data_IF_625364490995
#
_entry.id   IF_625364490995
#
_cell.length_a   1.000
_cell.length_b   1.000
_cell.length_c   1.000
_cell.angle_alpha   90.00
_cell.angle_beta   90.00
_cell.angle_gamma   90.00
#
_symmetry.space_group_name_H-M   'P 1'
#
loop_
_entity.id
_entity.type
_entity.pdbx_description
1 polymer ?
#
# COMPACT_ATOMS: atom_id res chain seq x y z
N UNK A 1 -17.66 -23.29 -17.57
CA UNK A 1 -17.34 -22.25 -18.78
C UNK A 1 -16.56 -21.24 -17.97
N UNK A 2 -14.87 -21.23 -18.87
CA UNK A 2 -13.83 -20.48 -18.11
C UNK A 2 -14.28 -19.23 -18.39
N UNK A 3 -14.35 -17.91 -17.03
CA UNK A 3 -14.37 -17.06 -17.27
C UNK A 3 -12.83 -16.45 -17.45
N UNK A 4 -12.54 -15.81 -18.36
CA UNK A 4 -11.62 -15.22 -19.19
C UNK A 4 -11.65 -13.59 -18.55
N UNK A 5 -10.45 -12.91 -18.17
CA UNK A 5 -10.29 -11.67 -16.85
C UNK A 5 -9.10 -10.62 -18.08
N UNK A 6 -9.47 -9.87 -18.86
CA UNK A 6 -8.99 -9.15 -19.50
C UNK A 6 -8.53 -8.09 -18.35
N UNK A 7 -7.35 -8.12 -18.18
CA UNK A 7 -6.53 -6.91 -17.11
C UNK A 7 -5.76 -5.84 -18.06
N UNK A 8 -5.61 -4.59 -18.34
CA UNK A 8 -5.39 -3.85 -18.83
C UNK A 8 -4.27 -2.86 -17.92
N UNK A 9 -3.30 -2.36 -17.61
CA UNK A 9 -2.88 -1.62 -16.77
C UNK A 9 -2.07 -0.75 -17.45
N UNK A 10 -2.00 0.45 -17.16
CA UNK A 10 -0.74 1.12 -17.73
C UNK A 10 -0.45 2.42 -16.46
N UNK A 11 1.10 2.08 -16.43
CA UNK A 11 1.82 2.46 -15.16
C UNK A 11 2.56 3.76 -15.70
N UNK A 12 3.07 4.71 -15.73
CA UNK A 12 3.81 5.75 -15.79
C UNK A 12 4.67 6.15 -14.14
N UNK A 13 5.71 5.76 -14.27
CA UNK A 13 6.51 6.60 -13.24
C UNK A 13 7.44 7.52 -13.26
N UNK A 14 8.01 8.13 -12.31
CA UNK A 14 8.50 9.27 -12.82
C UNK A 14 9.69 9.15 -11.23
N UNK A 15 10.82 9.74 -11.26
CA UNK A 15 11.86 9.98 -10.48
C UNK A 15 12.20 11.17 -10.56
N UNK A 16 12.81 11.93 -9.28
CA UNK A 16 13.46 13.01 -9.14
C UNK A 16 14.32 12.69 -7.98
N UNK A 17 16.00 12.61 -8.75
CA UNK A 17 16.90 12.56 -7.34
C UNK A 17 17.73 13.61 -8.03
N UNK A 18 17.99 15.08 -7.50
CA UNK A 18 19.49 15.73 -7.81
C UNK A 18 20.05 15.29 -6.50
N UNK A 19 21.13 15.75 -6.53
CA UNK A 19 22.04 15.45 -4.77
C UNK A 19 22.05 16.46 -4.06
N UNK A 20 20.57 16.40 -3.64
CA UNK A 20 19.85 16.94 -2.43
C UNK A 20 19.35 15.84 -1.80
N UNK A 21 19.47 16.49 -0.22
CA UNK A 21 18.82 15.67 0.85
C UNK A 21 17.58 14.98 0.97
N UNK A 22 16.66 15.81 -0.18
CA UNK A 22 15.67 15.66 -0.59
C UNK A 22 15.39 14.24 -1.82
N UNK A 23 14.69 13.69 -2.04
CA UNK A 23 14.00 12.82 -3.01
C UNK A 23 12.53 12.95 -2.84
N UNK A 24 12.13 12.84 -4.43
CA UNK A 24 10.92 12.57 -4.81
C UNK A 24 10.58 11.54 -5.65
N UNK A 25 9.67 10.64 -5.51
CA UNK A 25 9.10 9.36 -6.92
C UNK A 25 7.79 9.33 -6.83
N UNK A 26 7.37 8.68 -7.86
CA UNK A 26 5.63 8.07 -7.79
C UNK A 26 5.76 7.47 -9.04
N UNK A 27 3.69 6.70 -9.30
CA UNK A 27 3.76 6.27 -10.29
C UNK A 27 2.12 6.72 -10.56
N UNK A 28 1.80 6.84 -11.53
CA UNK A 28 0.76 6.50 -11.75
C UNK A 28 0.05 5.67 -12.58
N UNK A 29 -0.58 4.85 -12.15
CA UNK A 29 -1.90 3.48 -12.43
C UNK A 29 -3.01 4.06 -12.69
N UNK A 30 -3.25 3.30 -14.17
CA UNK A 30 -4.83 2.80 -14.51
C UNK A 30 -5.31 1.38 -15.00
N UNK A 31 -5.76 1.19 -14.26
CA UNK A 31 -6.31 -0.63 -14.16
C UNK A 31 -7.72 -0.58 -15.38
N UNK A 32 -7.94 -1.18 -15.62
CA UNK A 32 -9.16 -1.56 -16.45
C UNK A 32 -9.44 -3.29 -16.51
N UNK A 33 -10.22 -3.53 -15.61
CA UNK A 33 -10.54 -5.09 -15.70
C UNK A 33 -11.87 -5.45 -15.67
N UNK A 34 -12.48 -5.77 -17.29
CA UNK A 34 -13.78 -6.38 -17.57
C UNK A 34 -14.03 -7.88 -17.58
N UNK A 35 -15.24 -8.19 -16.93
CA UNK A 35 -15.55 -9.74 -17.24
C UNK A 35 -15.67 -9.95 -18.53
N UNK A 36 -15.52 -11.28 -19.77
CA UNK A 36 -15.38 -11.37 -20.93
C UNK A 36 -16.95 -11.79 -21.34
N UNK A 37 -17.53 -12.81 -20.01
CA UNK A 37 -18.46 -12.87 -20.16
C UNK A 37 -19.48 -11.43 -19.95
N UNK A 38 -19.90 -11.02 -21.23
CA UNK A 38 -21.45 -9.99 -20.88
C UNK A 38 -20.47 -8.12 -20.70
N UNK A 39 -18.95 -8.28 -20.65
CA UNK A 39 -18.31 -7.00 -21.21
C UNK A 39 -18.58 -6.13 -19.66
N UNK A 40 -18.83 -6.42 -18.55
CA UNK A 40 -19.00 -6.15 -17.24
C UNK A 40 -18.07 -5.88 -16.99
N UNK A 41 -18.06 -4.44 -16.21
CA UNK A 41 -17.11 -4.23 -15.54
C UNK A 41 -16.50 -4.68 -13.86
N UNK A 42 -15.54 -5.09 -13.40
CA UNK A 42 -15.36 -5.48 -12.09
C UNK A 42 -14.47 -4.11 -11.04
N UNK A 43 -15.45 -3.76 -10.47
CA UNK A 43 -15.45 -2.64 -9.73
C UNK A 43 -14.42 -2.84 -8.32
N UNK A 44 -13.13 -2.80 -8.60
CA UNK A 44 -12.08 -2.85 -7.47
C UNK A 44 -11.26 -1.27 -7.51
N UNK A 45 -11.64 -1.01 -6.38
CA UNK A 45 -10.20 -0.31 -5.91
C UNK A 45 -9.53 -0.01 -7.01
N UNK A 46 -8.56 1.11 -7.14
CA UNK A 46 -7.35 0.94 -7.11
C UNK A 46 -6.35 2.15 -6.59
N UNK A 47 -4.73 2.02 -7.13
CA UNK A 47 -4.60 3.78 -6.41
C UNK A 47 -3.80 4.08 -7.58
N UNK A 48 -4.68 5.21 -8.17
CA UNK A 48 -4.02 5.94 -9.55
C UNK A 48 -2.81 6.53 -8.91
N UNK A 49 -2.20 7.20 -7.75
CA UNK A 49 -1.24 8.02 -8.01
C UNK A 49 -0.49 6.86 -6.61
N UNK A 50 0.43 6.74 -6.63
CA UNK A 50 1.44 6.79 -5.43
C UNK A 50 2.34 8.31 -5.70
N UNK A 51 2.57 8.54 -4.31
CA UNK A 51 3.62 9.91 -4.19
C UNK A 51 4.49 8.92 -3.08
N UNK A 52 5.80 9.19 -3.41
CA UNK A 52 7.13 8.97 -2.49
C UNK A 52 7.61 10.31 -2.10
N UNK A 53 7.57 10.32 -0.97
CA UNK A 53 8.95 11.69 -0.36
C UNK A 53 9.73 11.47 0.93
N UNK A 54 11.05 11.68 0.84
CA UNK A 54 11.78 11.84 1.71
C UNK A 54 12.93 12.85 1.71
N UNK A 55 13.56 13.35 2.90
CA UNK A 55 14.49 14.53 3.41
C UNK A 55 15.00 13.54 4.50
N UNK A 56 16.31 13.67 4.31
CA UNK A 56 17.85 12.82 5.01
C UNK A 56 18.56 14.50 5.28
N UNK A 57 18.29 14.38 6.64
CA UNK A 57 19.36 15.55 7.23
C UNK A 57 20.51 14.89 8.47
N UNK A 58 21.70 14.99 8.33
CA UNK A 58 22.67 13.85 8.92
C UNK A 58 22.42 12.66 9.26
N UNK A 59 21.89 12.80 10.50
CA UNK A 59 21.64 11.02 10.70
C UNK A 59 19.93 10.83 11.20
N UNK A 60 19.46 11.96 10.53
CA UNK A 60 17.92 11.84 10.67
C UNK A 60 16.85 11.56 8.70
N UNK A 61 16.19 11.35 9.29
CA UNK A 61 15.45 10.41 7.36
C UNK A 61 14.14 11.03 7.61
N UNK A 62 13.29 11.70 7.72
CA UNK A 62 11.86 11.91 6.80
C UNK A 62 11.30 10.58 5.53
N UNK A 63 10.51 9.64 6.00
CA UNK A 63 9.49 9.21 4.64
C UNK A 63 8.31 9.42 4.63
N UNK A 64 7.51 9.56 3.71
CA UNK A 64 6.01 9.71 3.84
C UNK A 64 5.78 9.06 2.46
N UNK A 65 4.56 8.11 1.75
CA UNK A 65 3.95 7.78 1.10
C UNK A 65 2.92 7.90 0.96
N UNK A 66 2.52 8.48 0.12
CA UNK A 66 0.92 9.15 -0.37
C UNK A 66 0.53 8.03 -0.91
N UNK A 67 -1.22 7.93 -1.28
CA UNK A 67 -1.76 7.01 -2.28
C UNK A 67 -3.09 7.89 -2.52
N UNK A 68 -3.25 7.87 -3.98
CA UNK A 68 -5.05 8.49 -4.41
C UNK A 68 -5.64 6.98 -4.92
N UNK A 69 -6.32 6.54 -4.12
CA UNK A 69 -7.25 5.53 -4.32
C UNK A 69 -8.36 6.07 -5.01
N UNK A 70 -8.80 5.16 -6.33
CA UNK A 70 -9.99 5.44 -6.96
C UNK A 70 -10.90 4.13 -6.36
N UNK A 71 -12.36 4.58 -6.13
CA UNK A 71 -13.40 3.59 -5.84
C UNK A 71 -14.19 3.91 -7.27
N UNK A 72 -14.22 2.81 -8.06
CA UNK A 72 -15.28 3.09 -9.21
C UNK A 72 -16.71 2.66 -9.01
N UNK A 73 -17.76 3.62 -8.70
CA UNK A 73 -18.86 3.30 -8.17
C UNK A 73 -19.75 2.68 -9.52
N UNK A 74 -19.93 3.32 -10.58
CA UNK A 74 -20.29 3.35 -11.85
C UNK A 74 -20.40 2.32 -12.87
N UNK A 75 -21.22 1.73 -13.18
CA UNK A 75 -20.85 0.76 -14.52
C UNK A 75 -19.89 1.28 -15.92
N UNK A 76 -19.87 2.33 -16.13
CA UNK A 76 -19.38 3.13 -17.17
C UNK A 76 -17.96 3.67 -16.63
N UNK A 77 -16.75 3.53 -17.40
CA UNK A 77 -15.47 4.42 -16.74
C UNK A 77 -15.97 5.67 -17.63
N UNK A 78 -16.30 6.81 -17.31
CA UNK A 78 -16.51 7.45 -16.89
C UNK A 78 -15.91 8.50 -15.76
N UNK A 79 -14.63 8.88 -15.69
CA UNK A 79 -14.03 9.76 -14.83
C UNK A 79 -15.03 10.80 -14.93
N UNK A 80 -16.46 10.82 -14.57
CA UNK A 80 -17.02 11.68 -13.84
C UNK A 80 -16.32 12.28 -12.07
N UNK A 81 -15.68 12.88 -12.46
CA UNK A 81 -15.12 13.96 -10.89
C UNK A 81 -16.44 14.12 -10.13
N UNK A 82 -17.14 14.03 -10.83
CA UNK A 82 -18.78 14.64 -10.09
C UNK A 82 -19.21 14.10 -8.34
N UNK A 83 -18.67 12.85 -8.07
CA UNK A 83 -18.82 12.61 -6.81
C UNK A 83 -17.47 12.49 -6.10
N UNK A 84 -17.32 13.45 -4.80
CA UNK A 84 -15.80 13.24 -4.58
C UNK A 84 -15.57 11.93 -3.56
N UNK A 85 -16.31 11.03 -3.70
CA UNK A 85 -16.59 10.21 -2.33
C UNK A 85 -15.91 8.89 -3.18
N UNK A 86 -15.62 9.11 -4.44
CA UNK A 86 -15.13 8.04 -5.23
C UNK A 86 -13.55 8.11 -5.10
N UNK A 87 -12.90 9.15 -4.44
CA UNK A 87 -11.64 9.13 -4.27
C UNK A 87 -10.97 9.38 -2.62
N UNK A 88 -9.88 8.83 -2.30
CA UNK A 88 -9.60 8.77 -1.35
C UNK A 88 -7.67 9.00 -1.00
N UNK A 89 -8.22 9.86 -0.46
CA UNK A 89 -6.17 10.14 -0.30
C UNK A 89 -5.62 9.26 1.15
N UNK A 90 -4.93 8.57 0.81
CA UNK A 90 -4.21 7.63 1.88
C UNK A 90 -3.18 7.80 2.18
N UNK A 91 -2.23 8.29 3.37
CA UNK A 91 -1.56 8.98 3.76
C UNK A 91 -0.83 7.35 4.37
N UNK A 92 0.04 6.09 3.09
CA UNK A 92 0.11 5.50 3.44
C UNK A 92 0.98 4.92 4.18
N UNK A 93 2.17 6.27 4.56
CA UNK A 93 3.13 6.03 5.55
C UNK A 93 4.01 7.02 5.78
N UNK A 94 4.40 8.14 7.21
CA UNK A 94 5.06 8.64 7.76
C UNK A 94 5.46 8.03 8.63
N UNK A 95 7.03 8.10 8.69
CA UNK A 95 7.86 7.82 9.77
C UNK A 95 9.13 8.76 9.67
N UNK A 96 9.70 8.79 10.59
CA UNK A 96 11.49 9.15 11.16
C UNK A 96 12.18 8.06 11.40
N UNK A 97 13.32 8.03 10.71
CA UNK A 97 14.30 7.06 10.61
C UNK A 97 15.89 8.14 11.61
N UNK A 98 15.98 7.84 12.82
CA UNK A 98 17.17 8.27 13.20
C UNK A 98 18.09 6.78 13.00
N UNK A 99 19.25 6.95 12.29
CA UNK A 99 20.65 6.22 12.14
C UNK A 99 21.31 5.97 12.84
N UNK A 100 22.05 4.83 13.84
CA UNK A 100 22.92 5.04 14.78
C UNK A 100 23.97 4.19 13.93
N UNK A 101 25.45 4.67 14.50
CA UNK A 101 26.35 3.45 14.14
C UNK A 101 26.50 2.05 14.07
N UNK A 102 25.50 1.48 14.88
CA UNK A 102 25.37 0.37 14.87
C UNK A 102 23.66 -0.08 14.56
N UNK A 103 22.65 0.79 13.94
CA UNK A 103 21.80 0.40 13.47
C UNK A 103 20.55 1.79 13.16
N UNK A 104 19.54 1.29 13.05
CA UNK A 104 18.33 2.82 12.96
C UNK A 104 17.63 2.40 14.29
N UNK A 105 16.91 3.49 14.16
CA UNK A 105 15.32 3.59 14.91
C UNK A 105 14.36 4.36 14.31
N UNK A 106 13.39 3.78 13.95
CA UNK A 106 11.98 4.30 13.28
C UNK A 106 10.79 4.59 14.04
N UNK A 107 10.25 5.60 13.89
CA UNK A 107 9.32 6.22 14.48
C UNK A 107 7.85 6.61 13.53
N UNK A 108 6.82 6.53 13.95
CA UNK A 108 6.01 6.71 13.21
C UNK A 108 4.55 5.52 12.40
N UNK A 109 4.13 6.30 11.28
CA UNK A 109 3.37 4.91 10.59
C UNK A 109 3.94 4.48 9.63
N UNK A 110 4.11 3.04 9.74
CA UNK A 110 5.16 2.41 8.83
C UNK A 110 4.30 0.76 8.67
N UNK A 111 4.92 0.84 7.44
CA UNK A 111 4.06 -0.76 7.34
C UNK A 111 5.75 -1.63 7.51
N UNK A 112 5.85 -2.98 8.32
CA UNK A 112 6.86 -3.80 9.01
C UNK A 112 6.41 -4.75 7.99
N UNK A 113 7.67 -5.56 7.66
CA UNK A 113 7.73 -6.39 6.78
C UNK A 113 9.01 -7.86 7.49
N UNK A 114 8.45 -9.04 7.76
CA UNK A 114 9.21 -9.56 8.67
C UNK A 114 9.67 -10.93 7.56
N UNK A 115 10.63 -11.42 7.11
CA UNK A 115 11.23 -12.09 6.40
C UNK A 115 11.80 -11.53 5.10
N UNK A 116 12.58 -13.05 4.80
CA UNK A 116 13.95 -12.59 3.78
C UNK A 116 12.98 -13.03 1.98
N UNK A 117 12.27 -14.57 2.43
CA UNK A 117 11.86 -14.97 1.16
C UNK A 117 10.49 -14.40 0.59
N UNK A 118 9.87 -13.58 1.17
CA UNK A 118 8.07 -13.76 0.81
C UNK A 118 7.95 -12.13 1.62
N UNK A 119 7.28 -10.75 0.66
CA UNK A 119 6.28 -9.97 1.27
C UNK A 119 4.88 -10.71 1.76
N UNK A 120 5.03 -12.15 1.82
CA UNK A 120 3.52 -13.22 2.21
C UNK A 120 4.19 -14.17 3.28
N UNK A 121 5.43 -13.59 4.28
CA UNK A 121 5.34 -14.44 5.08
C UNK A 121 4.29 -14.47 6.02
N UNK A 122 3.82 -15.93 6.58
CA UNK A 122 2.57 -15.97 7.43
C UNK A 122 3.23 -15.36 8.82
N UNK A 123 5.06 -15.00 9.08
CA UNK A 123 5.55 -14.54 10.54
C UNK A 123 4.70 -13.03 10.46
N UNK A 124 4.14 -12.23 8.58
CA UNK A 124 4.54 -11.45 8.81
C UNK A 124 3.37 -10.33 9.22
N UNK A 125 2.73 -10.69 10.89
CA UNK A 125 1.30 -10.12 11.30
C UNK A 125 1.55 -8.62 11.88
N UNK A 126 2.73 -8.39 12.00
CA UNK A 126 2.66 -6.26 12.61
C UNK A 126 1.99 -5.94 11.86
N UNK A 127 1.75 -6.13 10.67
CA UNK A 127 0.97 -4.76 9.72
C UNK A 127 -0.63 -5.47 8.91
N UNK A 128 -1.88 -5.21 9.41
CA UNK A 128 -2.89 -5.02 9.05
C UNK A 128 -3.14 -5.16 7.30
N UNK A 129 -4.50 -5.75 6.55
CA UNK A 129 -4.26 -6.14 5.22
C UNK A 129 -5.40 -5.45 4.73
N UNK A 130 -5.66 -5.19 4.04
CA UNK A 130 -6.19 -4.31 2.27
C UNK A 130 -6.57 -5.53 2.00
N UNK A 131 -7.84 -5.74 1.82
CA UNK A 131 -8.47 -6.87 1.28
C UNK A 131 -8.64 -6.59 -0.25
N UNK A 132 -9.01 -5.15 -0.33
CA UNK A 132 -9.16 -4.55 -1.80
C UNK A 132 -8.08 -4.28 -2.94
N UNK A 133 -6.72 -4.77 -2.19
CA UNK A 133 -5.89 -4.78 -3.21
C UNK A 133 -5.14 -6.29 -2.86
N UNK A 134 -5.86 -7.26 -3.05
CA UNK A 134 -5.57 -8.45 -2.79
C UNK A 134 -4.32 -9.38 -3.87
N UNK A 135 -4.72 -8.45 -4.96
CA UNK A 135 -4.12 -8.63 -6.23
C UNK A 135 -2.81 -7.90 -6.30
N UNK A 136 -2.30 -6.73 -5.54
CA UNK A 136 -1.21 -6.26 -5.64
C UNK A 136 -0.48 -7.21 -4.90
N UNK A 137 0.95 -6.88 -5.15
CA UNK A 137 2.44 -7.26 -4.93
C UNK A 137 2.85 -7.04 -2.91
N UNK A 138 2.99 -7.61 -2.52
CA UNK A 138 3.98 -6.83 -1.36
C UNK A 138 3.34 -5.88 -0.06
N UNK A 139 4.04 -4.94 0.01
CA UNK A 139 3.66 -3.86 0.71
C UNK A 139 2.36 -3.27 0.62
N UNK A 140 1.85 -3.29 -1.08
CA UNK A 140 0.66 -2.74 -1.34
C UNK A 140 -0.43 -3.47 -0.90
N UNK A 141 -0.69 -4.54 -0.35
CA UNK A 141 -1.88 -4.58 0.33
C UNK A 141 -1.79 -4.68 2.13
N UNK A 142 -0.65 -4.03 2.06
CA UNK A 142 -0.45 -3.61 3.85
C UNK A 142 -1.30 -2.73 4.13
N UNK A 143 -1.93 -2.51 5.20
CA UNK A 143 -2.06 -1.42 6.06
C UNK A 143 -1.00 -0.86 7.36
N UNK A 144 0.01 0.37 7.64
CA UNK A 144 0.55 0.55 8.25
C UNK A 144 -0.20 0.85 9.54
N UNK A 145 0.27 0.55 10.63
CA UNK A 145 0.16 0.78 11.88
C UNK A 145 1.42 1.46 12.68
N UNK A 146 0.73 2.83 13.19
CA UNK A 146 2.05 3.34 14.10
C UNK A 146 2.61 2.49 15.01
N UNK A 147 4.07 2.79 14.82
CA UNK A 147 4.92 1.77 15.53
C UNK A 147 6.17 2.43 15.81
N UNK A 148 7.08 2.02 17.01
CA UNK A 148 8.37 1.74 17.40
C UNK A 148 9.42 1.00 16.67
N UNK A 149 10.17 0.85 15.60
CA UNK A 149 11.29 -0.45 15.11
C UNK A 149 12.30 0.11 15.32
N UNK A 150 13.08 -0.90 16.54
CA UNK A 150 15.18 -0.97 16.37
C UNK A 150 15.21 -1.74 15.78
N UNK A 151 16.27 -1.39 14.64
CA UNK A 151 17.17 -2.54 13.85
C UNK A 151 18.54 -2.12 14.41
N UNK A 152 19.17 -3.42 14.97
CA UNK A 152 20.33 -3.32 15.92
C UNK A 152 20.90 -4.11 14.36
N UNK A 153 22.12 -4.09 14.22
CA UNK A 153 22.71 -5.11 13.32
C UNK A 153 24.37 -5.36 13.85
N UNK A 154 25.03 -6.30 14.49
CA UNK A 154 26.00 -7.29 14.70
C UNK A 154 26.35 -8.22 14.07
N UNK A 155 27.60 -7.68 13.12
CA UNK A 155 28.39 -8.54 12.31
C UNK A 155 27.44 -9.20 11.15
N UNK A 156 26.86 -10.57 11.66
CA UNK A 156 26.02 -11.28 10.87
C UNK A 156 24.55 -11.31 11.42
N UNK A 157 24.51 -10.66 12.72
CA UNK A 157 23.49 -10.80 13.02
C UNK A 157 22.08 -9.47 13.04
N UNK A 158 21.04 -9.40 12.68
CA UNK A 158 20.04 -8.38 12.87
C UNK A 158 19.01 -8.99 13.87
N UNK A 159 18.84 -7.64 15.10
CA UNK A 159 17.91 -8.05 16.12
C UNK A 159 17.34 -6.31 15.84
N UNK A 160 15.71 -7.24 15.23
CA UNK A 160 14.88 -5.88 14.72
C UNK A 160 13.75 -6.00 16.28
N UNK A 161 13.55 -5.76 17.39
CA UNK A 161 12.39 -5.47 18.07
C UNK A 161 11.36 -4.40 17.69
N UNK A 162 10.20 -4.73 17.17
CA UNK A 162 8.93 -3.57 16.74
C UNK A 162 8.10 -3.60 17.97
N UNK A 163 7.36 -2.30 18.21
CA UNK A 163 6.52 -2.27 19.28
C UNK A 163 5.18 -1.23 18.33
N UNK A 164 3.96 -2.04 18.39
CA UNK A 164 2.65 -1.42 17.48
C UNK A 164 1.76 -1.46 18.80
N UNK A 165 1.61 0.10 19.63
CA UNK A 165 0.66 0.14 20.75
C UNK A 165 -0.45 -0.01 20.08
N UNK A 166 -0.91 0.29 18.76
CA UNK A 166 -2.22 0.27 18.10
C UNK A 166 -2.25 -0.49 16.85
N UNK A 167 -2.68 -1.73 16.53
CA UNK A 167 -2.83 -2.71 15.37
C UNK A 167 -3.47 -2.21 14.89
N UNK A 168 -3.41 -1.94 13.16
CA UNK A 168 -4.67 -1.48 12.18
C UNK A 168 -5.37 -2.51 11.97
N UNK A 169 -6.65 -1.94 11.77
CA UNK A 169 -7.37 -3.30 11.41
C UNK A 169 -7.94 -3.75 10.06
N UNK A 170 -7.49 -4.76 10.07
CA UNK A 170 -8.13 -5.12 8.14
C UNK A 170 -9.28 -4.64 7.22
N UNK A 171 -9.11 -3.95 6.40
CA UNK A 171 -9.73 -3.27 5.70
C UNK A 171 -10.62 -4.29 4.98
N UNK A 172 -11.85 -5.01 4.93
CA UNK A 172 -12.52 -5.61 3.65
C UNK A 172 -13.27 -4.86 3.01
N UNK A 173 -13.49 -5.68 1.38
CA UNK A 173 -13.75 -5.12 0.36
C UNK A 173 -15.84 -4.82 1.05
N UNK A 174 -16.21 -3.70 0.62
CA UNK A 174 -17.38 -3.48 0.61
C UNK A 174 -18.91 -4.47 -0.06
N UNK A 175 -19.84 -4.38 0.53
CA UNK A 175 -20.78 -5.31 -0.18
C UNK A 175 -21.06 -5.25 -1.88
N UNK A 176 -20.94 -3.62 -2.25
CA UNK A 176 -20.59 -3.21 -3.23
C UNK A 176 -19.36 -3.33 -4.62
N UNK A 177 -18.26 -3.74 -3.98
CA UNK A 177 -17.06 -4.10 -4.64
C UNK A 177 -17.54 -5.37 -4.77
N UNK A 178 -17.49 -5.81 -6.55
CA UNK A 178 -17.93 -7.28 -6.98
C UNK A 178 -16.17 -7.83 -6.66
N UNK A 179 -16.23 -8.26 -5.48
CA UNK A 179 -15.20 -9.17 -5.20
C UNK A 179 -14.64 -10.30 -5.77
N UNK A 180 -14.02 -11.25 -6.61
CA UNK A 180 -14.15 -12.27 -6.93
C UNK A 180 -14.12 -13.40 -5.74
N UNK A 181 -14.05 -13.32 -5.23
CA UNK A 181 -14.52 -14.46 -3.35
C UNK A 181 -15.40 -14.22 -2.91
N UNK A 182 -16.48 -15.02 -2.70
CA UNK A 182 -17.63 -14.51 -2.05
C UNK A 182 -17.21 -14.79 -0.39
N UNK A 183 -16.88 -13.48 0.52
CA UNK A 183 -16.83 -13.91 1.63
C UNK A 183 -18.05 -15.08 2.18
N UNK A 184 -17.57 -16.16 3.14
CA UNK A 184 -18.61 -17.38 3.60
C UNK A 184 -19.55 -16.53 4.92
N UNK A 185 -19.20 -15.11 4.90
CA UNK A 185 -19.95 -14.73 6.14
C UNK A 185 -19.51 -12.95 5.80
N UNK A 186 -21.05 -12.56 5.39
CA UNK A 186 -21.60 -11.15 5.24
C UNK A 186 -21.51 -10.42 7.18
N UNK A 187 -20.33 -9.34 7.34
CA UNK A 187 -20.15 -8.84 8.43
C UNK A 187 -21.70 -8.08 8.16
N UNK A 188 -22.79 -8.18 9.65
CA UNK A 188 -23.56 -6.87 9.65
C UNK A 188 -23.12 -5.70 10.44
#
# INVERSE_FOLDING_TARGET
>A
MRKFLIISCLVLSFTYSQESPSFISGDANFYYISKLDGGGLIKLPYRILNLSWGHQHDQFQISSRFALEYKPQIDNYSFKMDNPQDFLLDLRELYMTWQLNFGEIRLGKQIQTWGFVDENSPLDNSSAYDYNFLFEAGTERKIASNSLAIDMYFNNFKIGPTTTPFHSINRLPSSFAEFPIELPVTPN
#
